data_IF_458147862061
#
_entry.id   IF_458147862061
#
_cell.length_a   1.000
_cell.length_b   1.000
_cell.length_c   1.000
_cell.angle_alpha   90.00
_cell.angle_beta   90.00
_cell.angle_gamma   90.00
#
_symmetry.space_group_name_H-M   'P 1'
#
loop_
_entity.id
_entity.type
_entity.pdbx_description
1 polymer ?
#
# COMPACT_ATOMS: atom_id res chain seq x y z
N UNK A 1 -3.16 -59.90 10.37
CA UNK A 1 -4.12 -60.40 11.31
C UNK A 1 -3.73 -59.24 12.59
N UNK A 2 -4.77 -58.92 13.22
CA UNK A 2 -6.33 -59.10 13.76
C UNK A 2 -6.27 -57.41 13.45
N UNK A 3 -7.73 -57.07 13.01
CA UNK A 3 -9.28 -57.06 12.62
C UNK A 3 -9.61 -55.21 13.17
N UNK A 4 -10.24 -54.89 12.65
CA UNK A 4 -11.23 -53.69 12.57
C UNK A 4 -12.74 -54.41 13.05
N UNK A 5 -13.53 -52.96 13.99
CA UNK A 5 -14.81 -53.51 14.07
C UNK A 5 -15.70 -52.24 14.03
N UNK A 6 -16.16 -52.13 12.49
CA UNK A 6 -17.30 -51.05 12.31
C UNK A 6 -18.35 -50.96 13.26
N UNK A 7 -19.02 -49.48 13.65
CA UNK A 7 -20.31 -49.28 13.91
C UNK A 7 -21.35 -48.55 13.16
N UNK A 8 -21.75 -48.77 12.43
CA UNK A 8 -22.93 -47.96 11.57
C UNK A 8 -24.33 -48.14 11.99
N UNK A 9 -25.60 -47.39 12.27
CA UNK A 9 -26.82 -47.49 12.16
C UNK A 9 -27.11 -46.37 13.22
N UNK A 10 -28.12 -45.62 13.43
CA UNK A 10 -28.86 -45.20 12.86
C UNK A 10 -29.30 -43.79 12.31
N UNK A 11 -30.18 -44.05 10.61
CA UNK A 11 -30.53 -42.82 10.51
C UNK A 11 -31.99 -41.90 11.42
N UNK A 12 -32.17 -40.65 11.21
CA UNK A 12 -33.59 -40.17 11.46
C UNK A 12 -33.29 -38.62 11.09
N UNK A 13 -34.17 -38.48 9.85
CA UNK A 13 -34.73 -37.40 9.13
C UNK A 13 -35.49 -36.26 9.97
N UNK A 14 -34.86 -34.84 10.00
CA UNK A 14 -36.43 -33.65 10.20
C UNK A 14 -35.73 -32.70 9.18
N UNK A 15 -36.58 -33.02 8.39
CA UNK A 15 -37.20 -31.90 7.54
C UNK A 15 -38.06 -30.38 8.11
N UNK A 16 -37.29 -29.25 7.94
CA UNK A 16 -37.95 -28.02 8.35
C UNK A 16 -37.87 -27.57 7.51
N UNK A 17 -38.69 -26.90 6.82
CA UNK A 17 -38.93 -25.79 5.81
C UNK A 17 -40.04 -24.30 6.87
N UNK A 18 -39.43 -23.29 6.75
CA UNK A 18 -40.46 -22.46 6.47
C UNK A 18 -39.62 -21.24 6.65
N UNK A 19 -39.48 -20.14 5.70
CA UNK A 19 -38.92 -18.98 5.18
C UNK A 19 -39.75 -18.04 6.36
N UNK A 20 -39.72 -16.89 6.67
CA UNK A 20 -40.59 -15.47 6.31
C UNK A 20 -40.34 -14.43 5.70
N UNK A 21 -40.86 -14.05 4.56
CA UNK A 21 -40.67 -12.81 4.48
C UNK A 21 -40.92 -11.65 5.22
N UNK A 22 -39.78 -10.79 5.55
CA UNK A 22 -40.15 -9.33 6.11
C UNK A 22 -40.05 -8.63 4.89
N UNK A 23 -41.01 -7.36 4.97
CA UNK A 23 -41.17 -6.05 3.99
C UNK A 23 -40.37 -4.76 4.70
N UNK A 24 -39.56 -4.12 3.49
CA UNK A 24 -38.70 -3.36 3.63
C UNK A 24 -39.45 -2.07 4.21
N UNK A 25 -39.20 -0.85 4.98
CA UNK A 25 -39.72 0.47 4.67
C UNK A 25 -38.57 1.68 4.16
N UNK A 26 -38.72 2.16 2.77
CA UNK A 26 -37.72 3.49 2.14
C UNK A 26 -37.23 4.41 3.04
N UNK A 27 -36.15 5.15 2.80
CA UNK A 27 -35.38 6.05 3.22
C UNK A 27 -36.82 7.46 2.77
N UNK A 28 -37.06 8.11 3.48
CA UNK A 28 -37.28 9.12 2.94
C UNK A 28 -36.65 10.43 2.79
N UNK A 29 -36.26 11.05 2.26
CA UNK A 29 -35.65 12.35 1.67
C UNK A 29 -36.71 14.02 2.38
N UNK A 30 -36.39 14.11 2.97
CA UNK A 30 -36.42 15.88 3.10
C UNK A 30 -35.42 16.59 2.16
N UNK A 31 -36.35 17.35 1.03
CA UNK A 31 -35.71 17.84 0.29
C UNK A 31 -35.85 19.14 0.77
N UNK A 32 -34.57 20.04 1.48
CA UNK A 32 -34.74 21.24 2.00
C UNK A 32 -34.60 22.34 0.29
N UNK A 33 -35.93 22.79 0.58
CA UNK A 33 -36.00 24.40 -0.57
C UNK A 33 -35.41 25.22 -0.23
N UNK A 34 -35.17 25.76 -0.75
CA UNK A 34 -34.61 27.65 -0.20
C UNK A 34 -35.64 28.51 -0.75
N UNK A 35 -35.88 29.58 -0.57
CA UNK A 35 -36.65 30.14 -1.64
C UNK A 35 -35.75 30.94 -2.28
N UNK A 36 -36.23 31.32 -3.04
CA UNK A 36 -35.88 32.38 -4.50
C UNK A 36 -36.26 33.85 -3.73
N UNK A 37 -35.57 34.51 -3.64
CA UNK A 37 -35.54 36.00 -3.28
C UNK A 37 -35.25 36.64 -5.14
N UNK A 38 -36.30 37.06 -4.92
CA UNK A 38 -36.10 38.45 -6.73
C UNK A 38 -36.16 39.95 -6.41
N UNK A 39 -35.24 40.61 -6.83
CA UNK A 39 -35.49 41.95 -7.20
C UNK A 39 -34.20 43.01 -6.26
N UNK A 40 -33.90 43.77 -6.87
CA UNK A 40 -34.04 44.53 -7.54
C UNK A 40 -32.82 44.94 -8.59
N UNK A 41 -32.79 45.60 -9.22
CA UNK A 41 -31.25 46.06 -9.99
C UNK A 41 -31.02 47.77 -8.92
N UNK A 42 -29.63 48.63 -8.95
CA UNK A 42 -29.97 49.93 -8.87
C UNK A 42 -29.57 50.59 -9.69
N UNK A 43 -30.22 51.89 -9.75
CA UNK A 43 -30.15 52.98 -10.94
C UNK A 43 -28.37 53.12 -10.35
N UNK A 44 -27.61 53.88 -11.37
CA UNK A 44 -26.56 54.94 -11.38
C UNK A 44 -26.66 55.57 -10.29
N UNK A 45 -25.64 56.10 -9.47
CA UNK A 45 -25.44 57.44 -8.63
C UNK A 45 -24.28 57.56 -8.26
N UNK A 46 -23.73 58.58 -9.15
CA UNK A 46 -22.64 59.37 -9.67
C UNK A 46 -21.92 59.87 -7.82
N UNK A 47 -21.10 59.25 -7.53
CA UNK A 47 -20.33 60.17 -6.19
C UNK A 47 -19.14 60.30 -6.27
N UNK A 48 -19.32 62.07 -6.03
CA UNK A 48 -18.32 62.78 -5.68
C UNK A 48 -16.47 62.12 -4.90
N UNK A 49 -15.93 62.64 -5.68
CA UNK A 49 -14.40 62.45 -4.92
C UNK A 49 -14.22 63.24 -3.47
N UNK A 50 -14.91 62.55 -2.83
CA UNK A 50 -13.56 63.48 -1.25
C UNK A 50 -12.93 62.30 -0.93
N UNK A 51 -11.74 63.18 -0.82
CA UNK A 51 -10.96 62.77 0.14
C UNK A 51 -11.30 62.16 1.81
N UNK A 52 -11.08 60.87 2.26
CA UNK A 52 -11.62 60.69 3.40
C UNK A 52 -10.35 59.20 3.77
N UNK A 53 -9.90 59.55 4.01
CA UNK A 53 -8.94 59.08 5.34
C UNK A 53 -8.87 57.63 5.26
N UNK A 54 -7.70 56.89 5.52
CA UNK A 54 -7.48 55.90 6.20
C UNK A 54 -8.63 54.69 6.17
N UNK A 55 -8.15 54.64 5.16
CA UNK A 55 -8.37 52.35 4.98
C UNK A 55 -7.33 51.84 5.51
N UNK A 56 -7.18 52.09 7.55
CA UNK A 56 -6.11 51.07 7.76
C UNK A 56 -7.05 49.15 7.46
N UNK A 57 -7.22 49.09 6.15
CA UNK A 57 -7.03 47.14 6.34
C UNK A 57 -6.60 46.88 7.26
N UNK A 58 -7.09 46.23 8.81
CA UNK A 58 -7.23 45.58 9.51
C UNK A 58 -6.17 44.07 8.55
N UNK A 59 -5.66 44.07 8.37
CA UNK A 59 -4.94 42.51 8.06
C UNK A 59 -5.44 41.82 9.32
N UNK A 60 -6.85 40.80 9.06
CA UNK A 60 -7.08 40.06 10.07
C UNK A 60 -5.97 39.09 10.10
N UNK A 61 -5.09 38.93 11.09
CA UNK A 61 -3.82 37.98 11.53
C UNK A 61 -4.92 36.64 10.99
N UNK A 62 -4.35 35.82 10.50
CA UNK A 62 -4.88 34.33 10.49
C UNK A 62 -4.79 33.72 11.64
N UNK A 63 -5.84 33.44 11.86
CA UNK A 63 -5.70 32.62 13.68
C UNK A 63 -4.81 31.05 13.07
N UNK A 64 -3.97 30.78 13.82
CA UNK A 64 -3.66 29.56 14.15
C UNK A 64 -4.63 27.90 14.09
N UNK A 65 -5.80 28.10 14.10
CA UNK A 65 -7.00 27.84 13.96
C UNK A 65 -7.08 27.32 12.72
N UNK A 66 -7.66 28.83 11.80
CA UNK A 66 -7.99 29.11 10.52
C UNK A 66 -6.67 28.54 9.51
N UNK A 67 -5.53 28.58 9.75
CA UNK A 67 -4.88 28.12 9.07
C UNK A 67 -4.46 26.61 8.61
N UNK A 68 -4.89 26.35 9.51
CA UNK A 68 -5.08 24.48 9.72
C UNK A 68 -6.10 24.25 8.69
N UNK A 69 -7.18 24.88 9.20
CA UNK A 69 -8.53 24.55 7.93
C UNK A 69 -8.35 24.78 6.68
N UNK A 70 -7.84 25.81 6.48
CA UNK A 70 -7.42 26.72 5.50
C UNK A 70 -6.92 25.44 4.34
N UNK A 71 -5.41 24.79 5.14
CA UNK A 71 -4.91 23.77 4.94
C UNK A 71 -5.47 22.61 4.14
N UNK A 72 -6.41 22.27 5.24
CA UNK A 72 -7.29 21.10 5.19
C UNK A 72 -8.56 21.35 4.36
N UNK A 73 -8.49 22.21 4.18
CA UNK A 73 -9.57 22.50 2.60
C UNK A 73 -8.93 22.40 1.16
N UNK A 74 -7.80 23.21 1.31
CA UNK A 74 -7.39 22.19 -0.06
C UNK A 74 -6.42 21.58 -0.45
N UNK A 75 -6.18 20.44 0.89
CA UNK A 75 -6.15 18.77 0.48
C UNK A 75 -6.86 18.36 -0.27
N UNK A 76 -8.65 18.79 -0.68
CA UNK A 76 -10.08 18.28 -0.84
C UNK A 76 -9.46 17.95 -2.15
N UNK A 77 -8.94 18.56 -3.51
CA UNK A 77 -9.02 17.86 -4.20
C UNK A 77 -8.60 16.69 -4.72
N UNK A 78 -7.27 16.57 -3.97
CA UNK A 78 -6.81 15.55 -3.75
C UNK A 78 -7.06 14.27 -3.35
N UNK A 79 -7.38 14.21 -2.34
CA UNK A 79 -8.74 13.01 -1.50
C UNK A 79 -9.83 13.16 -2.64
N UNK A 80 -10.63 13.78 -3.02
CA UNK A 80 -11.56 13.65 -4.86
C UNK A 80 -11.06 12.59 -5.82
N UNK A 81 -9.79 13.33 -5.99
CA UNK A 81 -8.87 12.61 -7.54
C UNK A 81 -8.33 10.93 -6.94
N UNK A 82 -8.26 10.37 -5.78
CA UNK A 82 -8.14 9.45 -5.37
C UNK A 82 -8.91 8.20 -4.46
N UNK A 83 -10.41 9.25 -4.07
CA UNK A 83 -11.11 8.42 -3.62
C UNK A 83 -11.93 7.26 -4.18
N UNK A 84 -11.91 6.34 -3.35
CA UNK A 84 -12.42 4.90 -4.04
C UNK A 84 -11.10 4.07 -4.40
N UNK A 85 -10.00 4.60 -4.90
CA UNK A 85 -8.93 3.99 -5.51
C UNK A 85 -8.38 3.03 -4.50
N UNK A 86 -7.70 2.03 -5.19
CA UNK A 86 -6.83 1.09 -4.66
C UNK A 86 -5.32 1.29 -4.90
N UNK A 87 -4.69 1.20 -3.21
CA UNK A 87 -3.32 1.68 -3.89
C UNK A 87 -2.45 1.06 -2.53
N UNK A 88 -1.51 -0.04 -3.61
CA UNK A 88 -0.74 -1.01 -3.19
C UNK A 88 0.91 -0.23 -1.98
N UNK A 89 0.91 -0.59 -1.18
CA UNK A 89 1.60 0.42 -0.76
C UNK A 89 3.06 -0.84 -0.54
N UNK A 90 4.02 -0.67 -0.81
CA UNK A 90 5.22 -1.59 -0.50
C UNK A 90 5.94 -1.16 0.61
N UNK A 91 6.15 -1.26 1.68
CA UNK A 91 6.91 -1.36 2.93
C UNK A 91 7.77 -1.90 3.36
N UNK A 92 9.55 -1.51 3.44
CA UNK A 92 10.24 -1.76 3.73
C UNK A 92 11.65 -1.17 3.88
N UNK A 93 12.73 -1.04 3.85
CA UNK A 93 14.19 -0.65 4.32
C UNK A 93 14.32 0.28 5.62
N UNK A 94 14.77 1.51 5.50
CA UNK A 94 15.22 2.28 6.89
C UNK A 94 13.70 2.76 7.35
N UNK A 95 12.73 2.47 6.48
CA UNK A 95 11.16 2.89 7.33
C UNK A 95 10.70 1.74 8.35
N UNK A 96 11.39 0.57 8.04
CA UNK A 96 11.25 -0.43 9.41
C UNK A 96 11.81 -0.46 10.57
N UNK A 97 13.14 0.19 10.55
CA UNK A 97 13.93 0.24 11.66
C UNK A 97 13.62 1.61 12.28
N UNK A 98 13.23 2.73 12.12
CA UNK A 98 12.94 3.47 12.98
C UNK A 98 11.49 3.78 13.34
N UNK A 99 10.89 3.73 15.16
CA UNK A 99 9.85 3.23 15.75
C UNK A 99 9.30 5.01 15.05
N UNK A 100 9.93 6.04 14.95
CA UNK A 100 9.13 7.39 14.39
C UNK A 100 8.50 7.33 12.56
N UNK A 101 9.67 6.71 11.85
CA UNK A 101 8.93 6.56 10.65
C UNK A 101 7.76 5.42 10.34
N UNK A 102 7.87 4.20 11.21
CA UNK A 102 7.02 3.24 11.40
C UNK A 102 5.69 3.78 11.57
N UNK A 103 5.77 4.54 12.86
CA UNK A 103 4.53 5.22 13.10
C UNK A 103 4.06 6.40 12.01
N UNK A 104 4.71 6.78 11.58
CA UNK A 104 4.64 7.87 10.27
C UNK A 104 3.53 7.23 9.10
N UNK A 105 4.26 6.33 8.76
CA UNK A 105 3.79 5.24 7.50
C UNK A 105 2.04 4.81 8.31
N UNK A 106 2.41 4.24 9.54
CA UNK A 106 0.93 3.94 10.07
C UNK A 106 -0.28 4.99 9.84
N UNK A 107 -0.12 6.01 10.60
CA UNK A 107 -0.56 7.01 10.63
C UNK A 107 -0.75 7.74 9.14
N UNK A 108 -0.44 7.49 7.90
CA UNK A 108 -0.34 8.10 6.47
C UNK A 108 -0.94 7.01 5.95
N UNK A 109 -1.02 5.93 6.16
CA UNK A 109 -2.15 4.50 5.91
C UNK A 109 -3.77 4.32 6.28
N UNK A 110 -4.10 4.61 7.62
CA UNK A 110 -4.93 5.44 8.55
C UNK A 110 -5.59 6.35 7.79
N UNK A 111 -4.63 7.79 7.79
CA UNK A 111 -5.61 8.60 7.01
C UNK A 111 -5.93 8.29 5.66
N UNK A 112 -4.85 7.96 4.76
CA UNK A 112 -5.61 7.04 3.37
C UNK A 112 -6.97 6.53 3.46
N UNK A 113 -7.31 5.47 4.79
CA UNK A 113 -8.27 5.13 4.74
C UNK A 113 -9.24 5.79 5.00
N UNK A 114 -9.40 6.15 6.19
CA UNK A 114 -10.13 7.25 6.39
C UNK A 114 -10.83 8.02 5.43
N UNK A 115 -9.77 9.09 4.76
CA UNK A 115 -10.35 9.89 3.47
C UNK A 115 -10.82 8.95 3.26
N UNK A 116 -11.41 7.49 2.35
CA UNK A 116 -11.48 6.66 1.17
C UNK A 116 -10.72 6.18 0.40
N UNK A 117 -9.39 6.44 0.36
CA UNK A 117 -8.60 5.68 -0.18
C UNK A 117 -8.62 4.11 0.13
N UNK A 118 -8.10 3.20 -0.60
CA UNK A 118 -8.44 1.68 -0.27
C UNK A 118 -6.51 1.32 -0.25
N UNK A 119 -5.93 1.50 1.03
CA UNK A 119 -4.89 1.34 1.06
C UNK A 119 -4.77 -0.72 1.11
N UNK A 120 -3.48 -1.07 0.65
CA UNK A 120 -3.19 -2.71 1.31
C UNK A 120 -1.60 -2.47 1.14
N UNK A 121 -1.19 -3.08 2.25
CA UNK A 121 0.00 -2.73 2.75
C UNK A 121 1.11 -4.18 2.34
N UNK A 122 2.02 -4.47 1.45
CA UNK A 122 3.01 -5.33 1.50
C UNK A 122 4.32 -5.20 2.36
N UNK A 123 5.05 -5.95 2.97
CA UNK A 123 5.96 -6.07 3.50
C UNK A 123 6.78 -6.91 3.56
N UNK A 124 8.00 -6.75 3.19
CA UNK A 124 9.05 -7.75 3.96
C UNK A 124 9.64 -7.79 5.28
N UNK A 125 10.85 -7.97 5.73
CA UNK A 125 11.72 -8.08 6.49
C UNK A 125 12.79 -8.37 7.07
N UNK A 126 13.63 -8.07 5.56
CA UNK A 126 15.13 -8.70 5.73
C UNK A 126 16.11 -8.67 6.65
N UNK A 127 15.91 -7.36 7.82
CA UNK A 127 16.99 -6.72 8.92
C UNK A 127 15.98 -7.56 9.81
N UNK A 128 14.78 -8.31 10.14
CA UNK A 128 14.28 -8.27 11.44
C UNK A 128 14.68 -10.53 10.95
N UNK A 129 14.61 -10.78 9.82
CA UNK A 129 15.39 -12.25 9.64
C UNK A 129 16.42 -11.95 9.91
N UNK A 130 17.39 -11.42 9.64
CA UNK A 130 19.09 -11.42 9.84
C UNK A 130 19.27 -11.53 11.17
N UNK A 131 18.35 -10.67 11.77
CA UNK A 131 18.75 -10.77 13.68
C UNK A 131 18.16 -12.05 14.12
N UNK A 132 17.31 -12.56 13.77
CA UNK A 132 16.34 -14.02 13.93
C UNK A 132 17.83 -15.05 13.68
N UNK A 133 18.41 -15.47 12.60
CA UNK A 133 19.47 -15.84 12.15
C UNK A 133 20.63 -15.83 12.86
N UNK A 134 21.06 -14.74 13.08
CA UNK A 134 22.14 -14.65 14.24
C UNK A 134 22.10 -15.47 15.75
N UNK A 135 20.77 -14.83 15.76
CA UNK A 135 20.51 -15.41 17.15
C UNK A 135 20.16 -17.20 17.43
N UNK A 136 20.32 -17.61 16.01
CA UNK A 136 20.48 -19.19 15.67
C UNK A 136 21.80 -19.71 15.38
N UNK A 137 22.65 -18.72 15.16
CA UNK A 137 23.99 -18.88 14.70
C UNK A 137 24.11 -19.18 13.38
N UNK A 138 22.93 -18.68 12.30
CA UNK A 138 22.85 -19.32 11.04
C UNK A 138 23.23 -18.03 10.23
N UNK A 139 24.57 -18.01 9.41
CA UNK A 139 24.83 -17.22 8.65
C UNK A 139 23.72 -16.15 7.20
N UNK A 140 24.24 -15.90 7.00
CA UNK A 140 22.69 -14.90 6.23
C UNK A 140 23.63 -14.60 4.78
N UNK A 141 23.65 -15.83 3.70
CA UNK A 141 23.95 -15.59 2.54
C UNK A 141 22.92 -14.88 1.59
N UNK A 142 23.67 -13.66 0.67
CA UNK A 142 23.16 -13.47 -0.30
C UNK A 142 23.65 -13.63 -1.73
N UNK A 143 22.85 -13.57 -2.89
CA UNK A 143 23.21 -13.39 -4.12
C UNK A 143 22.51 -12.62 -4.74
N UNK A 144 22.91 -11.85 -5.60
CA UNK A 144 22.28 -10.70 -6.08
C UNK A 144 20.96 -10.10 -5.49
N UNK A 145 20.79 -10.21 -4.38
CA UNK A 145 20.15 -8.88 -3.24
C UNK A 145 19.16 -10.02 -2.96
N UNK A 146 19.19 -11.15 -3.44
CA UNK A 146 18.15 -12.16 -3.11
C UNK A 146 18.29 -13.25 -2.15
N UNK A 147 17.91 -13.59 -0.78
CA UNK A 147 18.49 -14.38 0.25
C UNK A 147 18.67 -15.66 -0.22
N UNK A 148 19.71 -16.26 -0.05
CA UNK A 148 19.93 -17.81 -0.35
C UNK A 148 18.77 -18.36 0.97
N UNK A 149 18.03 -19.81 0.60
CA UNK A 149 17.09 -19.78 2.04
C UNK A 149 16.85 -21.01 1.50
N UNK A 150 17.92 -22.44 2.39
CA UNK A 150 17.34 -23.57 2.61
C UNK A 150 16.43 -23.82 3.65
N UNK A 151 15.95 -24.99 4.04
CA UNK A 151 14.84 -25.11 4.41
C UNK A 151 14.72 -24.95 6.06
N UNK A 152 15.98 -24.67 7.02
CA UNK A 152 15.80 -24.15 8.34
C UNK A 152 15.68 -22.75 8.06
N UNK A 153 16.68 -21.67 7.17
CA UNK A 153 16.03 -20.41 6.95
C UNK A 153 14.76 -20.12 6.43
N UNK A 154 14.08 -21.27 5.73
CA UNK A 154 12.80 -20.87 5.09
C UNK A 154 11.72 -20.69 6.34
N UNK A 155 11.90 -22.03 7.38
CA UNK A 155 11.12 -21.64 8.40
C UNK A 155 11.32 -20.86 9.30
N UNK A 156 12.26 -19.93 9.59
CA UNK A 156 12.87 -18.57 10.33
C UNK A 156 11.72 -17.56 9.59
N UNK A 157 12.62 -17.28 7.90
CA UNK A 157 11.87 -16.41 7.48
C UNK A 157 10.21 -16.77 7.47
N UNK A 158 9.63 -17.46 7.53
CA UNK A 158 8.15 -17.73 7.54
C UNK A 158 7.99 -16.90 8.92
N UNK A 159 8.59 -17.77 10.06
CA UNK A 159 7.98 -17.34 11.58
C UNK A 159 7.67 -15.95 11.91
N UNK A 160 9.23 -15.44 11.28
CA UNK A 160 9.90 -13.64 11.34
C UNK A 160 8.68 -13.21 10.52
N UNK A 161 8.10 -13.26 9.53
CA UNK A 161 7.42 -11.94 8.39
C UNK A 161 6.22 -12.47 9.08
N UNK A 162 5.78 -13.80 9.47
CA UNK A 162 4.46 -14.02 9.37
C UNK A 162 3.92 -13.53 11.01
N UNK A 163 4.79 -14.30 11.77
CA UNK A 163 4.65 -14.50 13.07
C UNK A 163 5.02 -13.13 13.64
N UNK A 164 6.09 -12.24 13.24
CA UNK A 164 6.12 -11.10 14.22
C UNK A 164 6.03 -9.61 13.52
N UNK A 165 6.55 -9.38 12.09
CA UNK A 165 6.45 -8.21 11.28
C UNK A 165 5.26 -8.41 10.86
N UNK A 166 4.49 -8.89 10.38
CA UNK A 166 3.39 -8.79 10.09
C UNK A 166 2.17 -8.86 11.23
N UNK A 167 2.33 -9.29 12.55
CA UNK A 167 1.24 -9.11 13.53
C UNK A 167 1.85 -7.56 14.72
N UNK A 168 3.49 -7.57 14.27
CA UNK A 168 3.28 -6.21 14.99
C UNK A 168 2.97 -4.99 13.87
N UNK A 169 2.93 -4.94 12.94
CA UNK A 169 1.96 -3.70 11.93
C UNK A 169 0.67 -3.86 11.62
N UNK A 170 0.10 -4.95 11.69
CA UNK A 170 -1.59 -5.10 12.37
C UNK A 170 -1.92 -4.22 13.10
N UNK A 171 -0.85 -4.68 14.70
CA UNK A 171 -1.18 -3.85 16.33
C UNK A 171 -0.70 -2.92 16.00
N UNK A 172 -0.16 -1.89 14.94
CA UNK A 172 -0.08 -0.95 15.56
C UNK A 172 -1.06 0.01 14.50
N UNK A 173 -1.52 -0.51 13.20
CA UNK A 173 -2.78 0.16 12.64
C UNK A 173 -4.11 -0.30 13.10
N UNK A 174 -4.37 -1.30 13.89
CA UNK A 174 -5.37 -1.63 14.61
C UNK A 174 -4.95 -0.12 16.08
N UNK A 175 -4.04 0.13 16.69
CA UNK A 175 -3.75 1.04 17.87
C UNK A 175 -3.93 2.78 17.23
N UNK A 176 -3.66 2.81 16.09
CA UNK A 176 -3.96 3.97 15.47
C UNK A 176 -5.16 4.29 15.03
N UNK A 177 -6.36 3.13 15.28
CA UNK A 177 -8.00 3.38 15.21
C UNK A 177 -8.75 2.85 13.64
N UNK A 178 -7.69 2.03 13.44
CA UNK A 178 -7.89 1.07 11.89
C UNK A 178 -8.17 -0.03 12.11
N UNK A 179 -8.45 -0.75 11.53
CA UNK A 179 -8.57 -2.60 11.69
C UNK A 179 -8.39 -2.96 10.26
N UNK A 180 -7.07 -3.60 10.81
CA UNK A 180 -6.19 -4.14 9.90
C UNK A 180 -6.05 -5.46 10.03
N UNK A 181 -6.22 -6.17 8.77
CA UNK A 181 -5.67 -8.01 8.95
C UNK A 181 -4.93 -8.34 8.10
N UNK A 182 -4.19 -9.16 8.99
CA UNK A 182 -2.31 -9.48 8.33
C UNK A 182 -2.91 -10.91 7.67
N UNK A 183 -2.22 -10.88 6.26
CA UNK A 183 -2.39 -12.47 5.91
C UNK A 183 -0.96 -12.90 5.01
N UNK A 184 -0.82 -13.50 4.69
CA UNK A 184 0.63 -14.13 4.07
C UNK A 184 0.11 -14.56 2.84
N UNK A 185 0.75 -15.10 1.64
CA UNK A 185 0.49 -15.98 0.37
C UNK A 185 -0.52 -17.01 0.70
N UNK A 186 -0.50 -17.82 1.73
CA UNK A 186 -1.03 -18.80 2.06
C UNK A 186 -2.44 -18.85 2.24
N UNK A 187 -2.93 -18.01 2.66
CA UNK A 187 -4.59 -17.78 3.73
C UNK A 187 -5.33 -16.93 1.96
N UNK A 188 -5.96 -18.28 2.19
CA UNK A 188 -6.83 -18.25 0.99
C UNK A 188 -6.07 -18.48 -0.59
N UNK A 189 -5.20 -18.72 -0.36
CA UNK A 189 -4.38 -19.40 -1.59
C UNK A 189 -4.42 -17.81 -2.29
N UNK A 190 -4.22 -16.60 -1.77
CA UNK A 190 -3.76 -15.11 -2.07
C UNK A 190 -3.01 -15.40 -2.82
N UNK A 191 -1.49 -15.91 -2.74
CA UNK A 191 -0.41 -16.25 -3.88
C UNK A 191 -0.13 -17.65 -4.13
N UNK A 192 0.28 -17.94 -5.38
CA UNK A 192 0.93 -19.54 -5.45
C UNK A 192 2.46 -19.05 -5.80
N UNK A 193 3.14 -19.82 -4.93
CA UNK A 193 4.42 -19.96 -5.26
C UNK A 193 5.55 -21.00 -6.77
N UNK A 194 6.34 -20.52 -7.26
CA UNK A 194 6.45 -21.69 -7.69
C UNK A 194 8.05 -21.27 -7.59
N UNK A 195 9.14 -22.15 -8.04
CA UNK A 195 10.63 -22.04 -7.90
C UNK A 195 11.07 -20.62 -8.40
N UNK A 196 12.25 -20.22 -8.10
CA UNK A 196 12.94 -19.26 -9.01
C UNK A 196 13.44 -20.14 -10.21
N UNK A 197 14.11 -19.63 -10.95
CA UNK A 197 14.77 -20.02 -12.14
C UNK A 197 16.50 -20.26 -11.49
N UNK A 198 16.89 -19.53 -10.42
CA UNK A 198 17.64 -20.11 -9.78
C UNK A 198 17.88 -20.79 -8.62
N UNK A 199 17.06 -21.48 -8.14
CA UNK A 199 16.76 -22.14 -7.08
C UNK A 199 17.31 -23.41 -6.51
N UNK A 200 18.14 -23.71 -8.31
CA UNK A 200 19.55 -24.50 -7.47
C UNK A 200 20.18 -23.92 -6.52
N UNK A 201 20.75 -22.53 -6.92
CA UNK A 201 21.70 -21.71 -5.86
C UNK A 201 21.24 -20.80 -4.92
N UNK A 202 19.53 -20.85 -5.35
CA UNK A 202 19.23 -19.63 -4.13
C UNK A 202 18.45 -21.13 -2.57
N UNK A 203 17.79 -21.94 -3.38
CA UNK A 203 17.15 -22.45 -2.13
C UNK A 203 15.71 -22.30 -2.71
N UNK A 204 14.60 -22.45 -1.78
CA UNK A 204 13.56 -22.20 -1.33
C UNK A 204 12.83 -20.39 -1.84
N UNK A 205 14.01 -19.76 -2.56
CA UNK A 205 13.71 -18.83 -3.01
C UNK A 205 12.51 -18.63 -4.34
N UNK A 206 11.51 -17.96 -4.13
CA UNK A 206 10.14 -18.29 -5.06
C UNK A 206 9.82 -17.05 -5.87
N UNK A 207 9.16 -17.11 -7.31
CA UNK A 207 8.18 -16.19 -8.07
C UNK A 207 6.77 -16.36 -7.90
N UNK A 208 6.57 -15.23 -8.17
CA UNK A 208 4.89 -15.18 -8.28
C UNK A 208 3.87 -15.94 -9.00
N UNK A 209 3.96 -17.61 -9.18
CA UNK A 209 3.30 -17.74 -10.28
C UNK A 209 1.47 -17.47 -10.48
N UNK A 210 0.61 -17.06 -9.77
CA UNK A 210 -0.44 -16.91 -9.69
C UNK A 210 -0.93 -15.97 -8.02
N UNK A 211 -1.65 -14.62 -8.53
CA UNK A 211 -2.22 -14.23 -7.60
C UNK A 211 -3.95 -14.48 -7.54
N UNK A 212 -4.13 -14.70 -6.22
CA UNK A 212 -5.36 -15.08 -6.36
C UNK A 212 -6.67 -13.73 -5.07
N UNK A 213 -6.86 -12.37 -5.77
CA UNK A 213 -7.13 -11.21 -4.81
C UNK A 213 -8.62 -11.91 -4.17
N UNK A 214 -9.54 -12.29 -4.79
CA UNK A 214 -10.68 -13.30 -3.66
C UNK A 214 -10.83 -12.95 -2.23
N UNK A 215 -9.38 -13.31 -1.54
CA UNK A 215 -10.01 -13.39 -0.11
C UNK A 215 -9.78 -11.46 0.24
N UNK A 216 -8.82 -10.81 -0.53
CA UNK A 216 -8.60 -9.32 -0.18
C UNK A 216 -9.97 -8.46 -0.32
N UNK A 217 -10.49 -8.56 -1.41
CA UNK A 217 -11.77 -8.12 -1.79
C UNK A 217 -12.78 -7.80 -0.84
N UNK A 218 -13.60 -8.88 -0.21
CA UNK A 218 -14.47 -8.26 1.21
C UNK A 218 -13.89 -7.63 1.77
N UNK A 219 -12.31 -7.72 2.32
CA UNK A 219 -11.65 -6.81 3.34
C UNK A 219 -11.53 -5.63 3.12
N UNK A 220 -11.16 -4.77 1.79
CA UNK A 220 -10.86 -3.62 1.36
C UNK A 220 -12.13 -3.23 1.27
N UNK A 221 -13.40 -3.90 0.67
CA UNK A 221 -14.50 -3.04 0.40
C UNK A 221 -15.05 -3.01 1.65
N UNK A 222 -15.02 -3.56 2.70
CA UNK A 222 -15.52 -2.99 4.28
C UNK A 222 -14.76 -2.22 5.13
N UNK A 223 -13.70 -1.68 4.49
CA UNK A 223 -12.61 -0.88 5.01
C UNK A 223 -11.68 -0.89 5.58
N UNK A 224 -11.60 -2.65 5.80
CA UNK A 224 -10.14 -2.63 6.40
C UNK A 224 -9.12 -3.00 5.52
N UNK A 225 -7.75 -2.83 6.35
CA UNK A 225 -6.85 -2.27 5.52
C UNK A 225 -5.36 -3.80 5.63
N UNK A 226 -5.34 -4.41 4.26
CA UNK A 226 -5.20 -6.06 4.22
C UNK A 226 -3.66 -5.60 4.36
N UNK A 227 -2.79 -6.77 5.14
CA UNK A 227 -1.31 -6.23 5.69
C UNK A 227 -0.75 -7.77 5.25
N UNK A 228 -0.07 -7.71 4.08
CA UNK A 228 0.13 -8.94 3.30
C UNK A 228 1.99 -9.15 3.48
N UNK A 229 2.71 -10.40 3.78
CA UNK A 229 3.73 -10.65 3.69
C UNK A 229 4.11 -11.65 2.79
N UNK A 230 5.60 -11.43 2.54
CA UNK A 230 5.70 -12.07 1.28
C UNK A 230 6.01 -13.45 1.17
N UNK A 231 5.36 -14.34 2.02
CA UNK A 231 5.83 -15.54 1.83
C UNK A 231 5.00 -16.79 1.35
N UNK A 232 4.76 -17.35 0.35
CA UNK A 232 3.45 -18.09 -0.24
C UNK A 232 4.11 -19.55 -0.47
N UNK A 233 3.05 -20.29 -0.38
CA UNK A 233 3.49 -21.87 -0.98
C UNK A 233 3.26 -22.04 -2.40
N UNK A 234 3.74 -23.15 -2.35
CA UNK A 234 3.41 -23.73 -3.85
C UNK A 234 2.30 -24.74 -3.87
N UNK A 235 1.94 -25.22 -5.29
CA UNK A 235 0.61 -25.81 -4.83
C UNK A 235 0.99 -27.69 -4.22
N UNK A 236 1.80 -27.50 -4.40
CA UNK A 236 2.06 -28.76 -2.96
C UNK A 236 1.98 -28.44 -1.63
N UNK A 237 2.28 -27.15 -1.44
CA UNK A 237 2.34 -26.79 0.30
C UNK A 237 3.69 -26.34 0.50
N UNK A 238 4.67 -26.47 -0.27
CA UNK A 238 6.06 -25.72 0.33
C UNK A 238 6.00 -24.47 0.12
N UNK A 239 6.69 -24.17 1.11
CA UNK A 239 6.90 -22.20 1.43
C UNK A 239 8.11 -21.97 0.26
N UNK A 240 7.85 -20.96 0.26
CA UNK A 240 8.83 -20.04 -0.50
C UNK A 240 8.91 -18.67 -0.02
N UNK A 241 9.86 -18.30 -0.14
CA UNK A 241 10.61 -16.93 0.31
C UNK A 241 10.26 -15.84 -1.63
N UNK A 242 9.47 -14.80 -1.09
CA UNK A 242 8.99 -14.15 -2.49
C UNK A 242 10.14 -12.71 -2.63
N UNK A 243 10.40 -12.16 -3.03
CA UNK A 243 10.72 -10.69 -2.88
C UNK A 243 9.49 -9.76 -2.50
N UNK A 244 9.22 -9.29 -1.61
CA UNK A 244 8.32 -8.20 -1.32
C UNK A 244 7.50 -7.00 -2.57
N UNK A 245 8.78 -6.39 -3.29
CA UNK A 245 8.59 -5.67 -3.97
C UNK A 245 7.68 -6.02 -5.54
N UNK A 246 8.52 -7.35 -5.49
CA UNK A 246 7.58 -8.60 -6.77
C UNK A 246 6.03 -8.80 -5.99
N UNK A 247 5.89 -9.41 -5.50
CA UNK A 247 4.70 -9.46 -4.44
C UNK A 247 3.88 -8.44 -4.51
N UNK A 248 4.45 -7.11 -4.21
CA UNK A 248 3.30 -5.76 -4.35
C UNK A 248 3.11 -5.56 -5.51
N UNK A 249 3.87 -5.49 -6.63
CA UNK A 249 4.00 -5.16 -8.06
C UNK A 249 2.62 -6.55 -8.40
N UNK A 250 2.68 -7.34 -8.53
CA UNK A 250 1.73 -8.34 -9.23
C UNK A 250 0.64 -8.35 -7.63
N UNK A 251 0.28 -7.86 -6.84
CA UNK A 251 -1.23 -7.67 -5.99
C UNK A 251 -1.58 -6.47 -6.75
N UNK A 252 -0.78 -5.76 -6.79
CA UNK A 252 -1.09 -4.26 -7.58
C UNK A 252 -1.82 -4.48 -8.52
N UNK A 253 -1.09 -5.27 -9.46
CA UNK A 253 -1.40 -5.60 -11.02
C UNK A 253 -3.02 -6.27 -10.83
N UNK A 254 -3.43 -7.46 -9.75
CA UNK A 254 -3.84 -8.33 -9.30
C UNK A 254 -5.39 -7.64 -9.18
N UNK A 255 -5.04 -6.79 -8.17
CA UNK A 255 -6.06 -5.58 -7.60
C UNK A 255 -6.35 -4.56 -8.51
N UNK A 256 -6.25 -4.16 -9.50
CA UNK A 256 -6.35 -3.44 -10.49
C UNK A 256 -5.86 -2.02 -9.90
N UNK A 257 -4.83 -1.75 -9.08
CA UNK A 257 -4.77 -0.71 -8.52
C UNK A 257 -4.21 0.67 -9.34
N UNK A 258 -4.73 1.84 -8.61
CA UNK A 258 -4.40 2.68 -9.30
C UNK A 258 -2.81 3.66 -9.07
N UNK A 259 -2.57 2.74 -7.70
CA UNK A 259 -0.89 3.03 -7.50
C UNK A 259 -0.06 1.84 -6.96
N UNK A 260 1.19 2.02 -7.71
CA UNK A 260 1.98 1.01 -6.59
C UNK A 260 3.20 1.56 -6.41
N UNK A 261 3.38 2.08 -4.46
CA UNK A 261 4.26 2.74 -4.10
C UNK A 261 5.33 2.05 -3.52
N UNK A 262 6.34 2.22 -3.70
CA UNK A 262 7.58 1.24 -3.01
C UNK A 262 8.31 2.66 -1.99
N UNK A 263 8.67 2.07 -0.75
CA UNK A 263 9.05 3.03 0.04
C UNK A 263 10.68 2.43 0.25
N UNK A 264 11.79 2.75 -0.12
CA UNK A 264 12.93 2.81 -0.59
C UNK A 264 13.92 3.74 0.49
N UNK A 265 15.06 3.33 0.38
CA UNK A 265 16.22 3.82 1.65
C UNK A 265 16.61 5.19 0.73
N UNK A 266 16.35 5.65 -0.08
CA UNK A 266 16.86 6.33 -1.46
C UNK A 266 15.76 7.64 -2.21
N UNK A 267 15.94 8.68 -2.57
CA UNK A 267 15.00 9.51 -2.84
C UNK A 267 14.26 9.23 -3.98
N UNK A 268 14.83 8.14 -4.82
CA UNK A 268 13.99 8.14 -6.43
C UNK A 268 15.07 7.24 -7.11
N UNK A 269 15.35 7.17 -8.27
CA UNK A 269 15.94 7.68 -9.35
C UNK A 269 16.69 8.72 -9.84
N UNK A 270 17.41 8.38 -9.42
CA UNK A 270 19.25 9.79 -10.13
C UNK A 270 19.16 9.73 -11.10
N UNK A 271 19.53 10.49 -12.02
CA UNK A 271 19.97 10.64 -13.13
C UNK A 271 21.69 10.65 -12.91
N UNK A 272 22.09 11.23 -12.36
CA UNK A 272 23.68 10.77 -11.59
C UNK A 272 23.39 10.51 -10.68
N UNK A 273 24.04 9.09 -10.69
CA UNK A 273 24.16 8.15 -8.83
C UNK A 273 24.99 9.34 -7.82
N UNK A 274 26.05 9.82 -8.32
CA UNK A 274 27.04 10.79 -7.22
C UNK A 274 26.02 12.28 -7.02
N UNK A 275 25.23 12.90 -7.66
CA UNK A 275 24.10 13.89 -7.94
C UNK A 275 22.58 13.06 -7.12
N UNK A 276 22.96 13.58 -5.66
CA UNK A 276 21.62 13.72 -4.85
C UNK A 276 20.73 14.91 -5.57
N UNK A 277 20.68 15.86 -6.18
CA UNK A 277 19.66 16.60 -6.49
C UNK A 277 19.60 16.30 -7.89
N UNK A 278 20.19 15.09 -8.87
CA UNK A 278 19.61 14.72 -9.89
C UNK A 278 18.01 13.88 -9.93
N UNK A 279 17.17 14.14 -8.78
CA UNK A 279 16.36 13.30 -8.76
C UNK A 279 15.29 13.37 -10.09
N UNK A 280 14.40 12.45 -10.92
CA UNK A 280 13.64 12.22 -11.38
C UNK A 280 12.50 12.23 -11.08
N UNK A 281 11.21 13.24 -11.26
CA UNK A 281 10.46 12.94 -10.38
C UNK A 281 9.48 12.07 -11.66
N UNK A 282 8.87 12.76 -13.02
CA UNK A 282 8.51 11.39 -13.53
C UNK A 282 9.48 11.05 -15.02
N UNK A 283 8.70 9.68 -14.74
CA UNK A 283 9.86 9.05 -16.14
C UNK A 283 9.07 7.77 -16.44
N UNK A 284 9.19 7.87 -18.20
CA UNK A 284 8.36 6.51 -18.36
C UNK A 284 8.90 5.24 -18.60
N UNK A 285 8.27 3.90 -19.31
CA UNK A 285 8.69 2.40 -19.17
C UNK A 285 9.97 2.74 -20.07
N UNK A 286 10.11 3.49 -21.53
CA UNK A 286 10.80 3.81 -22.62
C UNK A 286 12.23 3.91 -22.02
N UNK A 287 12.28 5.13 -21.12
CA UNK A 287 13.21 5.94 -20.42
C UNK A 287 13.99 5.26 -19.53
N UNK A 288 13.14 4.73 -18.74
CA UNK A 288 13.70 4.18 -17.06
C UNK A 288 14.41 2.36 -17.66
N UNK A 289 13.71 2.47 -19.03
CA UNK A 289 14.44 0.91 -20.00
C UNK A 289 16.05 1.09 -20.22
N UNK A 290 16.00 2.30 -20.85
CA UNK A 290 17.51 3.35 -21.27
C UNK A 290 18.19 3.57 -20.26
N UNK A 291 17.69 3.89 -19.13
CA UNK A 291 18.43 4.33 -18.01
C UNK A 291 19.04 2.73 -17.27
N UNK A 292 18.35 1.98 -17.24
CA UNK A 292 18.97 0.52 -17.00
C UNK A 292 20.96 0.35 -18.29
N UNK A 293 20.32 0.19 -19.63
CA UNK A 293 21.07 0.14 -20.37
C UNK A 293 22.37 0.85 -20.45
N UNK A 294 21.95 2.15 -19.97
CA UNK A 294 22.89 3.00 -20.02
C UNK A 294 23.79 2.95 -18.36
N UNK A 295 23.43 2.14 -18.21
CA UNK A 295 24.36 1.74 -16.67
C UNK A 295 23.83 2.63 -14.96
N UNK A 296 23.32 3.58 -15.31
CA UNK A 296 22.65 4.82 -14.30
C UNK A 296 21.66 4.26 -13.52
N UNK A 297 21.04 3.39 -13.84
CA UNK A 297 20.30 2.87 -12.94
C UNK A 297 20.69 1.18 -12.67
N UNK A 298 21.78 1.00 -11.27
CA UNK A 298 22.20 -0.16 -11.24
C UNK A 298 22.02 -1.11 -9.54
N UNK A 299 22.31 -2.42 -9.29
CA UNK A 299 22.16 -2.80 -7.83
C UNK A 299 20.84 -3.08 -7.57
N UNK A 300 20.80 -2.92 -6.87
CA UNK A 300 19.30 -2.73 -6.14
C UNK A 300 18.02 -1.95 -6.48
N UNK A 301 18.50 -1.10 -7.26
CA UNK A 301 17.26 -0.68 -8.11
C UNK A 301 17.04 -0.87 -9.31
N UNK A 302 17.50 -1.99 -9.78
CA UNK A 302 17.06 -2.98 -11.08
C UNK A 302 15.51 -3.56 -10.57
N UNK A 303 15.69 -4.53 -9.66
CA UNK A 303 14.41 -5.30 -9.14
C UNK A 303 13.58 -4.14 -9.08
N UNK A 304 13.33 -3.32 -8.25
CA UNK A 304 12.69 -2.52 -8.20
C UNK A 304 11.91 -1.55 -9.17
N UNK A 305 12.47 -1.28 -10.11
CA UNK A 305 12.24 -0.72 -11.65
C UNK A 305 11.33 -2.15 -12.44
N UNK A 306 12.11 -2.82 -12.47
CA UNK A 306 11.56 -3.84 -12.79
C UNK A 306 10.00 -4.30 -12.73
N UNK A 307 10.07 -4.39 -11.13
CA UNK A 307 8.64 -4.51 -10.58
C UNK A 307 7.64 -3.82 -11.16
N UNK A 308 8.47 -2.50 -10.77
CA UNK A 308 7.36 -1.03 -11.43
C UNK A 308 6.89 -1.30 -12.97
N UNK A 309 7.97 -1.36 -13.80
CA UNK A 309 7.54 -1.61 -15.02
C UNK A 309 6.44 -2.69 -15.32
N UNK A 310 6.86 -3.79 -14.77
CA UNK A 310 5.77 -4.88 -15.08
C UNK A 310 4.58 -5.08 -14.20
N UNK A 311 4.33 -4.27 -13.40
CA UNK A 311 2.93 -3.93 -12.34
C UNK A 311 1.94 -2.96 -13.66
N UNK A 312 2.84 -2.00 -14.34
CA UNK A 312 2.42 -1.30 -15.26
C UNK A 312 2.12 -1.61 -16.55
N UNK A 313 2.76 -2.46 -16.97
CA UNK A 313 2.34 -3.32 -18.04
C UNK A 313 1.09 -4.30 -17.88
N UNK A 314 0.96 -4.37 -16.74
CA UNK A 314 -0.61 -5.11 -16.28
C UNK A 314 -1.53 -4.61 -16.30
N UNK A 315 -1.39 -3.22 -16.58
CA UNK A 315 -2.81 -2.34 -15.99
C UNK A 315 -2.65 -1.17 -14.88
N UNK A 316 -1.65 -1.54 -14.31
CA UNK A 316 -1.61 -0.53 -12.86
C UNK A 316 -1.45 0.65 -13.22
N UNK A 317 -2.10 2.31 -12.85
CA UNK A 317 -1.83 3.18 -13.75
C UNK A 317 -0.47 3.97 -13.75
N UNK A 318 -0.31 4.17 -12.16
CA UNK A 318 1.05 4.96 -11.93
C UNK A 318 2.32 3.75 -11.07
N UNK A 319 3.34 3.68 -10.97
CA UNK A 319 4.00 3.37 -9.91
C UNK A 319 5.34 4.30 -9.29
N UNK A 320 5.35 4.67 -8.10
CA UNK A 320 6.10 5.44 -7.50
C UNK A 320 7.56 5.00 -6.30
N UNK A 321 8.77 5.52 -6.77
CA UNK A 321 9.74 4.64 -5.65
C UNK A 321 10.13 6.15 -4.96
N UNK A 322 9.93 6.00 -3.48
CA UNK A 322 10.02 7.47 -2.71
C UNK A 322 10.59 6.73 -1.39
N UNK A 323 11.10 8.02 -0.94
CA UNK A 323 12.38 7.92 0.29
C UNK A 323 11.04 7.88 1.26
N UNK A 324 11.63 6.58 2.43
CA UNK A 324 11.03 6.17 3.18
C UNK A 324 11.35 6.46 4.81
N UNK A 325 12.24 7.13 4.26
CA UNK A 325 13.79 7.74 5.30
C UNK A 325 12.54 9.04 5.92
N UNK A 326 11.84 9.65 4.61
CA UNK A 326 11.31 11.42 5.10
C UNK A 326 9.91 10.94 5.64
N UNK A 327 9.56 11.87 6.82
CA UNK A 327 8.32 11.51 7.69
C UNK A 327 7.27 12.07 6.46
N UNK A 328 6.26 10.94 7.07
CA UNK A 328 4.70 11.39 6.18
C UNK A 328 5.40 11.67 3.82
N UNK A 329 6.23 10.52 3.70
CA UNK A 329 6.75 10.60 2.17
C UNK A 329 5.25 9.73 1.74
N UNK A 330 4.67 8.78 2.39
CA UNK A 330 3.23 8.65 1.41
C UNK A 330 2.09 9.70 1.56
N UNK A 331 2.09 10.15 2.18
CA UNK A 331 0.92 11.74 1.97
C UNK A 331 1.87 12.80 0.81
N UNK A 332 2.91 12.71 1.17
CA UNK A 332 3.73 13.63 0.26
C UNK A 332 3.68 13.05 -1.01
N UNK A 333 3.52 12.24 -1.71
CA UNK A 333 3.27 11.53 -2.92
C UNK A 333 2.24 11.61 -3.10
N UNK A 334 1.06 11.12 -2.38
CA UNK A 334 -0.61 11.30 -2.91
C UNK A 334 -0.89 12.51 -2.70
N UNK A 335 -0.85 13.34 -1.85
CA UNK A 335 -1.51 14.62 -1.47
C UNK A 335 -1.32 16.16 -1.68
N UNK A 336 0.01 15.82 -2.30
CA UNK A 336 0.87 16.74 -3.00
C UNK A 336 1.55 16.79 -4.62
N UNK A 337 1.37 17.63 -5.48
CA UNK A 337 2.45 18.01 -6.79
C UNK A 337 3.40 17.40 -6.93
N UNK A 338 4.44 18.14 -6.21
CA UNK A 338 6.17 18.14 -6.01
C UNK A 338 6.01 16.72 -6.05
N UNK A 339 5.50 15.19 -5.04
CA UNK A 339 5.28 13.56 -4.93
C UNK A 339 6.64 13.58 -4.02
N UNK A 340 7.42 12.59 -4.02
CA UNK A 340 8.32 12.41 -2.46
C UNK A 340 9.44 11.39 -3.52
N UNK A 341 9.39 11.34 -4.76
CA UNK A 341 10.56 10.52 -5.31
C UNK A 341 10.17 10.26 -6.61
N UNK A 342 10.75 9.43 -7.58
CA UNK A 342 10.10 9.24 -8.76
C UNK A 342 8.99 8.47 -9.26
N UNK A 343 8.17 8.80 -9.98
CA UNK A 343 6.85 8.30 -10.19
C UNK A 343 7.21 7.41 -11.89
N UNK A 344 6.93 6.72 -12.06
CA UNK A 344 7.27 6.04 -13.13
C UNK A 344 5.80 5.81 -13.97
N UNK A 345 5.49 5.77 -15.29
CA UNK A 345 4.03 5.76 -16.08
C UNK A 345 4.43 4.66 -17.41
N UNK A 346 3.05 4.59 -17.92
CA UNK A 346 3.24 3.37 -18.98
C UNK A 346 3.63 3.99 -20.23
#
# INVERSE_FOLDING_TARGET
MLTAKSLINHCSSSSFSSKPRIATPKPKNPILAFPFLHSQSPKARSFSITNSAEEHRHAESVTPGQFRVDILSEALPFIQKFRGKTIVVKYGGAAMKSQALQASVVNDLVLLACVGLRPVLVHGGGPEINLWLKRLNIEAVFRDGLRVTDSETMEIVSMVLVGKVNKHLVSLINRAGATAVGLSGMDGQLLTARPSPNSAQLGFVGEVARVDPNVLRPLVDSGHIPVVTSVAADESGQPYNINADTVAGELAAALGAEKLILLTDVPGILRDREDPTSLVKVINISRVKEMIEEGKVGGGMIPKVNCCVRSLAQGVRTASIIDGRVPHSLLLEIMTDKGAGTMITG
#
